data_IF_536663468048
#
_entry.id   IF_536663468048
#
_cell.length_a   1.000
_cell.length_b   1.000
_cell.length_c   1.000
_cell.angle_alpha   90.00
_cell.angle_beta   90.00
_cell.angle_gamma   90.00
#
_symmetry.space_group_name_H-M   'P 1'
#
loop_
_entity.id
_entity.type
_entity.pdbx_description
1 polymer ?
#
# COMPACT_ATOMS: atom_id res chain seq x y z
N UNK A 1 29.16 -0.29 14.57
CA UNK A 1 29.69 0.79 15.25
C UNK A 1 29.20 2.08 15.27
N UNK A 2 28.56 2.78 13.79
CA UNK A 2 27.97 3.85 13.52
C UNK A 2 26.98 4.21 14.75
N UNK A 3 26.08 3.58 14.65
CA UNK A 3 24.88 3.35 15.64
C UNK A 3 25.39 3.63 17.12
N UNK A 4 26.60 3.31 17.48
CA UNK A 4 27.03 3.81 18.81
C UNK A 4 27.52 4.89 18.96
N UNK A 5 28.50 5.32 17.79
CA UNK A 5 28.39 6.70 17.73
C UNK A 5 27.39 7.83 17.84
N UNK A 6 26.35 7.54 16.75
CA UNK A 6 25.41 8.79 17.18
C UNK A 6 24.47 8.21 18.47
N UNK A 7 24.80 7.49 19.22
CA UNK A 7 23.94 7.26 20.51
C UNK A 7 24.91 8.50 21.54
N UNK A 8 26.36 8.24 21.49
CA UNK A 8 26.89 9.79 22.41
C UNK A 8 26.66 10.66 22.22
N UNK A 9 26.43 11.21 20.34
CA UNK A 9 26.55 12.39 20.20
C UNK A 9 26.11 12.54 18.24
N UNK A 10 25.40 13.64 17.94
CA UNK A 10 24.89 13.46 17.08
C UNK A 10 26.36 13.82 16.11
N UNK A 11 27.20 14.46 16.00
CA UNK A 11 28.44 15.12 15.64
C UNK A 11 29.50 14.06 15.62
N UNK A 12 29.59 13.18 16.73
CA UNK A 12 30.17 12.30 17.18
C UNK A 12 30.11 10.94 15.90
N UNK A 13 28.51 10.65 15.41
CA UNK A 13 28.38 10.36 14.37
C UNK A 13 28.57 10.60 13.05
N UNK A 14 28.18 12.27 12.68
CA UNK A 14 28.77 12.41 11.67
C UNK A 14 29.92 12.71 11.37
N UNK A 15 31.08 13.00 12.27
CA UNK A 15 32.49 13.09 11.92
C UNK A 15 33.11 11.73 12.15
N UNK A 16 32.36 10.91 12.19
CA UNK A 16 33.04 8.95 12.30
C UNK A 16 33.98 8.76 11.12
N UNK A 17 35.31 8.05 11.42
CA UNK A 17 35.33 7.21 10.27
C UNK A 17 35.71 6.32 10.03
N UNK A 18 36.19 5.50 11.25
CA UNK A 18 36.49 4.30 11.66
C UNK A 18 36.06 4.15 13.40
N UNK A 19 36.24 2.90 13.48
CA UNK A 19 36.07 2.28 14.67
C UNK A 19 37.15 0.77 15.52
N UNK A 20 37.68 1.48 16.62
CA UNK A 20 38.35 -0.08 17.23
C UNK A 20 37.15 -0.55 17.89
N UNK A 21 37.54 -2.03 17.93
CA UNK A 21 37.06 -3.03 19.01
C UNK A 21 37.85 -3.80 19.77
N UNK A 22 37.86 -3.40 21.19
CA UNK A 22 39.00 -4.49 22.00
C UNK A 22 40.49 -3.79 21.42
N UNK A 23 40.45 -2.84 21.00
CA UNK A 23 42.07 -2.51 20.82
C UNK A 23 42.21 -2.54 19.34
N UNK A 24 41.07 -3.60 18.48
CA UNK A 24 41.67 -3.82 16.91
C UNK A 24 40.60 -2.92 16.32
N UNK A 25 41.02 -2.43 14.74
CA UNK A 25 40.20 -2.09 14.07
C UNK A 25 39.07 -3.03 13.30
N UNK A 26 37.90 -2.34 12.90
CA UNK A 26 36.87 -2.87 12.62
C UNK A 26 36.06 -2.21 11.56
N UNK A 27 35.62 -3.27 10.66
CA UNK A 27 34.67 -2.25 9.44
C UNK A 27 33.51 -1.58 10.32
N UNK A 28 33.09 -0.81 9.26
CA UNK A 28 31.64 -0.41 10.45
C UNK A 28 30.43 -0.70 10.47
N UNK A 29 30.36 -1.56 9.36
CA UNK A 29 29.45 -2.94 9.31
C UNK A 29 29.70 -4.00 10.48
N UNK A 30 30.58 -3.67 11.37
CA UNK A 30 31.08 -4.65 12.59
C UNK A 30 29.58 -4.89 13.54
N UNK A 31 29.33 -5.65 13.92
CA UNK A 31 27.71 -5.90 15.29
C UNK A 31 28.43 -6.07 16.37
N UNK A 32 28.14 -5.19 16.87
CA UNK A 32 28.57 -4.65 18.20
C UNK A 32 27.89 -6.06 19.16
N UNK A 33 28.95 -6.87 20.25
CA UNK A 33 28.71 -7.62 21.27
C UNK A 33 28.75 -7.06 22.59
N UNK A 34 28.05 -7.68 23.11
CA UNK A 34 27.41 -7.01 25.06
C UNK A 34 28.87 -7.34 26.03
N UNK A 35 29.64 -6.59 26.34
CA UNK A 35 31.16 -6.13 26.74
C UNK A 35 31.82 -5.53 25.46
N UNK A 36 31.89 -5.58 24.64
CA UNK A 36 32.61 -5.30 23.42
C UNK A 36 33.25 -3.20 24.19
N UNK A 37 34.36 -3.20 24.22
CA UNK A 37 35.17 -1.81 24.38
C UNK A 37 34.94 -1.28 22.94
N UNK A 38 34.47 -0.16 22.53
CA UNK A 38 34.52 0.48 21.14
C UNK A 38 34.78 1.55 21.93
N UNK A 39 35.68 1.86 20.69
CA UNK A 39 36.82 3.79 20.28
C UNK A 39 35.88 3.56 19.07
N UNK A 40 35.57 5.23 19.04
CA UNK A 40 34.89 5.62 17.50
C UNK A 40 36.08 6.55 17.50
N UNK A 41 36.51 6.34 16.19
CA UNK A 41 37.79 7.11 15.10
C UNK A 41 37.10 8.61 15.08
N UNK A 42 36.95 9.49 15.07
CA UNK A 42 36.32 11.17 14.15
C UNK A 42 37.51 11.74 13.40
N UNK A 43 36.95 12.33 12.75
CA UNK A 43 38.00 13.27 12.26
C UNK A 43 37.43 14.75 12.57
N UNK A 44 38.31 16.26 12.32
CA UNK A 44 38.04 17.47 12.56
C UNK A 44 37.63 17.78 11.18
N UNK A 45 38.32 17.27 9.98
CA UNK A 45 37.57 17.91 8.73
C UNK A 45 36.29 18.00 8.09
N UNK A 46 35.90 18.45 7.27
CA UNK A 46 34.60 18.27 6.84
C UNK A 46 34.68 17.01 5.95
N UNK A 47 33.85 15.70 7.08
CA UNK A 47 33.44 14.63 6.19
C UNK A 47 32.22 14.11 7.14
N UNK A 48 31.54 13.78 6.11
CA UNK A 48 30.22 13.54 6.30
C UNK A 48 29.96 11.92 6.50
N UNK A 49 28.27 11.47 6.74
CA UNK A 49 27.95 10.11 6.47
C UNK A 49 28.11 10.16 5.06
N UNK A 50 28.27 9.06 4.63
CA UNK A 50 28.15 8.39 2.79
C UNK A 50 26.23 7.84 2.93
N UNK A 51 26.27 7.61 1.83
CA UNK A 51 24.57 7.20 1.37
C UNK A 51 24.72 5.80 2.33
N UNK A 52 25.25 5.06 1.79
CA UNK A 52 25.79 3.55 2.12
C UNK A 52 25.46 3.16 3.82
N UNK A 53 25.69 4.37 5.01
CA UNK A 53 25.13 4.50 5.83
C UNK A 53 24.10 3.93 6.18
N UNK A 54 22.86 4.36 5.39
CA UNK A 54 21.64 3.98 5.57
C UNK A 54 21.24 2.30 5.87
N UNK A 55 22.13 2.06 4.87
CA UNK A 55 22.09 0.53 4.90
C UNK A 55 22.85 -0.08 6.00
N UNK A 56 23.61 0.24 6.36
CA UNK A 56 24.68 -0.12 8.04
C UNK A 56 24.13 -0.41 8.78
N UNK A 57 23.58 0.67 9.02
CA UNK A 57 22.97 1.35 10.50
C UNK A 57 21.69 0.51 10.56
N UNK A 58 21.34 0.08 12.00
CA UNK A 58 20.03 -0.45 12.43
C UNK A 58 19.16 0.52 13.21
N UNK A 59 19.65 1.43 13.90
CA UNK A 59 18.65 2.00 14.90
C UNK A 59 18.29 2.89 14.03
N UNK A 60 16.83 3.31 14.74
CA UNK A 60 16.24 4.70 13.72
C UNK A 60 16.48 5.98 13.94
N UNK A 61 17.06 5.66 15.42
CA UNK A 61 17.81 7.52 15.38
C UNK A 61 18.77 7.46 14.40
N UNK A 62 19.85 6.98 14.70
CA UNK A 62 20.51 6.85 13.77
C UNK A 62 20.25 7.06 12.19
N UNK A 63 19.74 6.32 11.84
CA UNK A 63 19.11 6.85 10.60
C UNK A 63 18.45 7.55 10.16
N UNK A 64 17.46 8.18 11.03
CA UNK A 64 17.07 9.96 11.28
C UNK A 64 18.11 10.90 11.22
N UNK A 65 18.85 10.47 11.90
CA UNK A 65 20.09 11.83 12.15
C UNK A 65 21.12 11.99 10.46
N UNK A 66 21.20 10.39 9.82
CA UNK A 66 21.80 10.77 8.88
C UNK A 66 20.90 11.55 7.66
N UNK A 67 19.66 11.14 7.59
CA UNK A 67 18.90 11.48 6.66
C UNK A 67 18.74 13.15 6.79
N UNK A 68 18.51 13.46 7.98
CA UNK A 68 18.72 14.65 8.86
C UNK A 68 20.00 15.42 8.19
N UNK A 69 21.06 14.99 8.57
CA UNK A 69 22.27 16.13 7.57
C UNK A 69 22.14 16.02 6.25
N UNK A 70 21.89 15.11 5.44
CA UNK A 70 21.79 15.04 4.02
C UNK A 70 20.25 15.95 3.61
N UNK A 71 19.71 15.89 4.17
CA UNK A 71 18.87 16.84 4.45
C UNK A 71 18.98 18.33 4.31
N UNK A 72 20.09 18.80 5.07
CA UNK A 72 20.94 19.79 5.33
C UNK A 72 22.05 20.08 4.29
N UNK A 73 22.25 18.87 3.78
CA UNK A 73 23.55 19.25 2.43
C UNK A 73 22.89 19.36 0.96
N UNK A 74 21.71 19.02 0.86
CA UNK A 74 20.96 19.19 -0.40
C UNK A 74 20.02 20.16 0.20
N UNK A 75 19.91 21.05 0.98
CA UNK A 75 18.98 22.09 1.27
C UNK A 75 18.59 22.92 -0.04
N UNK A 76 19.50 23.14 -0.99
CA UNK A 76 19.64 24.22 -2.50
C UNK A 76 18.13 23.40 -3.22
N UNK A 77 19.14 21.92 -3.54
CA UNK A 77 18.36 21.22 -4.27
C UNK A 77 16.96 20.88 -3.83
N UNK A 78 16.75 20.94 -2.70
CA UNK A 78 15.48 20.62 -2.03
C UNK A 78 14.27 21.92 -1.91
N UNK A 79 14.89 22.69 -1.87
CA UNK A 79 14.17 24.29 -2.30
C UNK A 79 13.23 24.25 -3.83
N UNK A 80 14.04 23.67 -4.67
CA UNK A 80 13.40 23.62 -6.09
C UNK A 80 12.74 22.72 -6.14
N UNK A 81 13.05 21.43 -5.79
CA UNK A 81 12.21 20.38 -6.01
C UNK A 81 10.40 20.43 -5.28
N UNK A 82 11.12 21.12 -3.89
CA UNK A 82 9.68 21.38 -3.03
C UNK A 82 8.42 22.55 -3.61
N UNK A 83 9.08 23.66 -4.56
CA UNK A 83 8.19 24.32 -5.43
C UNK A 83 7.71 23.81 -6.69
N UNK A 84 8.74 22.88 -7.47
CA UNK A 84 8.20 22.56 -8.58
C UNK A 84 6.88 21.14 -7.82
N UNK A 85 7.29 20.67 -6.89
CA UNK A 85 6.32 19.28 -6.26
C UNK A 85 4.61 20.65 -6.02
N UNK A 86 4.78 21.29 -5.29
CA UNK A 86 3.74 22.23 -4.77
C UNK A 86 3.41 22.74 -6.01
N UNK A 87 3.81 23.41 -7.09
CA UNK A 87 2.94 23.55 -8.35
C UNK A 87 2.28 22.34 -8.84
N UNK A 88 2.90 21.54 -9.35
CA UNK A 88 2.74 20.03 -9.87
C UNK A 88 1.12 20.12 -9.15
N UNK A 89 0.78 20.31 -7.87
CA UNK A 89 -0.11 19.55 -7.14
C UNK A 89 -1.11 20.91 -7.04
N UNK A 90 -0.60 22.18 -7.40
CA UNK A 90 -1.58 22.84 -7.31
C UNK A 90 -1.99 22.97 -8.61
N UNK A 91 -1.63 22.99 -9.75
CA UNK A 91 -2.10 22.96 -11.13
C UNK A 91 -3.24 21.55 -11.53
N UNK A 92 -3.23 20.10 -10.40
CA UNK A 92 -4.07 19.24 -10.37
C UNK A 92 -5.21 19.35 -9.82
N UNK A 93 -5.03 19.67 -8.06
CA UNK A 93 -6.36 19.74 -7.44
C UNK A 93 -7.04 21.28 -7.58
N UNK A 94 -6.26 22.25 -8.07
CA UNK A 94 -6.58 24.17 -7.61
C UNK A 94 -6.62 24.30 -9.09
N UNK A 95 -6.31 23.69 -10.01
CA UNK A 95 -6.38 24.35 -11.58
C UNK A 95 -5.50 25.86 -11.25
N UNK A 96 -4.18 26.12 -10.03
CA UNK A 96 -3.60 27.36 -10.05
C UNK A 96 -2.25 27.20 -9.85
N UNK A 97 -1.53 28.27 -10.45
CA UNK A 97 -0.04 28.27 -10.02
C UNK A 97 0.26 29.02 -8.94
N UNK A 98 1.95 28.52 -8.70
CA UNK A 98 2.20 29.07 -6.84
C UNK A 98 2.26 30.62 -7.47
N UNK A 99 2.27 30.82 -8.42
CA UNK A 99 2.35 32.45 -8.81
C UNK A 99 0.90 32.95 -8.68
N UNK A 100 -0.06 32.59 -8.95
CA UNK A 100 -1.58 33.34 -8.62
C UNK A 100 -1.71 33.29 -6.93
N UNK A 101 -1.16 32.43 -6.52
CA UNK A 101 -1.41 32.19 -5.00
C UNK A 101 -0.89 33.72 -4.24
N UNK A 102 0.20 34.26 -4.47
CA UNK A 102 0.92 35.03 -3.72
C UNK A 102 1.55 34.69 -2.60
N UNK A 103 2.34 35.26 -2.74
CA UNK A 103 3.92 35.02 -2.09
C UNK A 103 3.41 35.24 -0.43
N UNK A 104 2.23 36.45 -0.15
CA UNK A 104 2.01 35.90 1.21
C UNK A 104 1.34 35.35 2.01
N UNK A 105 0.26 34.33 0.91
CA UNK A 105 -0.73 33.15 1.65
C UNK A 105 0.67 31.99 1.20
N UNK A 106 1.32 31.80 1.22
CA UNK A 106 2.40 30.96 1.68
C UNK A 106 3.42 31.19 2.09
N UNK A 107 3.38 32.10 2.46
CA UNK A 107 3.88 32.77 3.88
C UNK A 107 3.42 32.29 5.33
N UNK A 108 2.31 32.95 5.47
CA UNK A 108 1.33 32.45 6.21
C UNK A 108 0.85 31.40 6.63
N UNK A 109 1.17 30.50 5.52
CA UNK A 109 1.00 28.78 5.56
C UNK A 109 2.27 28.40 6.51
N UNK A 110 3.50 28.94 5.82
CA UNK A 110 4.58 28.51 6.47
C UNK A 110 4.71 28.78 8.20
N UNK A 111 4.04 29.55 8.65
CA UNK A 111 4.16 29.88 9.49
C UNK A 111 3.09 29.27 10.19
N UNK A 112 1.84 29.07 9.87
CA UNK A 112 0.99 27.53 10.59
C UNK A 112 1.50 26.64 10.56
N UNK A 113 2.54 26.37 9.98
CA UNK A 113 3.07 24.60 9.93
C UNK A 113 4.64 25.31 10.62
N UNK A 114 4.90 26.21 11.47
CA UNK A 114 5.64 26.35 12.44
C UNK A 114 7.13 26.54 11.66
N UNK A 115 7.43 27.08 10.46
CA UNK A 115 8.52 27.09 9.75
C UNK A 115 9.26 28.42 9.71
N UNK A 116 10.41 29.21 9.63
CA UNK A 116 10.84 30.18 9.69
C UNK A 116 11.37 31.07 8.77
N UNK A 117 11.14 30.02 7.75
CA UNK A 117 11.28 30.75 6.21
C UNK A 117 10.12 29.86 5.48
N UNK A 118 10.09 30.69 4.28
CA UNK A 118 8.88 30.17 3.08
C UNK A 118 10.36 28.87 2.21
N UNK A 119 11.61 29.38 2.05
CA UNK A 119 12.35 28.35 1.85
C UNK A 119 12.97 27.18 2.51
N UNK A 120 12.46 27.33 3.88
CA UNK A 120 12.48 25.92 4.58
C UNK A 120 11.23 25.23 4.80
N UNK A 121 10.11 26.08 4.62
CA UNK A 121 9.01 25.66 4.10
C UNK A 121 9.19 24.32 2.64
N UNK A 122 9.31 25.41 1.23
CA UNK A 122 9.60 24.45 0.51
C UNK A 122 10.85 23.11 0.69
N UNK A 123 11.80 23.28 1.30
CA UNK A 123 12.43 22.56 1.68
C UNK A 123 11.73 21.12 1.82
N UNK A 124 10.70 21.58 3.03
CA UNK A 124 10.25 20.94 3.94
C UNK A 124 9.25 19.74 2.94
N UNK A 125 8.60 20.48 1.82
CA UNK A 125 7.68 19.89 0.86
C UNK A 125 8.50 19.46 0.11
N UNK A 126 9.83 19.68 -0.67
CA UNK A 126 10.29 18.88 -1.46
C UNK A 126 11.05 17.86 -0.84
N UNK A 127 11.73 17.21 0.18
CA UNK A 127 11.60 15.69 0.85
C UNK A 127 10.21 15.31 1.38
N UNK A 128 9.83 15.91 1.41
CA UNK A 128 8.38 15.15 1.85
C UNK A 128 7.92 14.63 3.25
N UNK A 129 8.73 16.04 4.11
CA UNK A 129 7.92 15.75 5.75
C UNK A 129 6.83 16.40 5.47
N UNK A 130 6.41 17.45 4.67
CA UNK A 130 5.41 17.67 4.30
C UNK A 130 4.26 17.18 3.04
N UNK A 131 3.61 17.24 2.90
CA UNK A 131 3.12 16.46 1.39
C UNK A 131 2.27 17.79 0.83
N UNK A 132 2.96 17.40 -0.42
CA UNK A 132 2.12 19.06 -0.74
C UNK A 132 0.83 18.66 -1.14
N UNK A 133 -0.01 17.51 -1.09
CA UNK A 133 -1.33 17.48 -0.88
C UNK A 133 -2.04 18.28 -0.02
N UNK A 134 -1.47 18.06 1.59
CA UNK A 134 -2.02 18.42 1.98
C UNK A 134 -2.02 19.88 2.53
N UNK A 135 -1.06 20.25 1.98
CA UNK A 135 -0.54 21.72 1.66
C UNK A 135 -1.81 22.63 0.82
N UNK A 136 -2.08 21.95 -0.56
CA UNK A 136 -2.47 22.59 -1.30
C UNK A 136 -4.41 22.64 -0.72
N UNK A 137 -4.98 21.64 -0.16
CA UNK A 137 -6.17 21.23 0.50
C UNK A 137 -6.48 22.28 1.77
N UNK A 138 -5.24 22.43 2.53
CA UNK A 138 -5.36 23.67 3.21
C UNK A 138 -5.50 24.90 3.06
N UNK A 139 -4.78 25.55 1.77
CA UNK A 139 -5.19 26.54 0.71
C UNK A 139 -6.12 26.75 0.77
N UNK A 140 -7.38 26.00 0.71
CA UNK A 140 -8.54 26.07 0.46
C UNK A 140 -8.90 26.79 -0.94
N UNK A 141 -7.73 26.44 -2.23
CA UNK A 141 -8.24 27.32 -3.21
C UNK A 141 -8.79 26.08 -4.25
N UNK A 142 -9.09 25.00 -3.48
CA UNK A 142 -10.09 23.98 -4.11
C UNK A 142 -11.82 24.99 -4.49
N UNK A 143 -11.74 25.37 -5.68
CA UNK A 143 -12.85 26.19 -6.02
C UNK A 143 -14.29 25.23 -5.39
N UNK A 144 -15.26 25.97 -4.63
CA UNK A 144 -16.21 24.89 -4.08
C UNK A 144 -17.36 24.87 -5.02
N UNK A 145 -16.98 25.12 -6.33
CA UNK A 145 -17.61 25.35 -7.27
C UNK A 145 -17.86 24.53 -8.70
N UNK A 146 -17.29 22.85 -8.27
CA UNK A 146 -18.03 22.32 -9.43
C UNK A 146 -18.46 20.48 -8.72
N UNK A 147 -18.80 19.95 -8.98
CA UNK A 147 -19.04 18.52 -8.51
C UNK A 147 -17.93 17.87 -9.62
N UNK A 148 -16.61 18.14 -8.64
CA UNK A 148 -15.59 17.05 -9.23
C UNK A 148 -15.70 15.87 -8.62
N UNK A 149 -16.53 15.06 -9.92
CA UNK A 149 -16.04 13.60 -9.06
C UNK A 149 -14.77 13.03 -9.17
N UNK A 150 -14.92 12.65 -7.98
CA UNK A 150 -13.23 12.09 -7.68
C UNK A 150 -12.71 11.22 -8.87
N UNK A 151 -11.31 11.81 -9.10
CA UNK A 151 -10.88 10.52 -10.01
C UNK A 151 -10.37 8.89 -9.45
N UNK A 152 -11.06 8.05 -10.07
CA UNK A 152 -10.92 6.65 -9.18
C UNK A 152 -9.68 6.40 -9.00
N UNK A 153 -9.70 6.01 -7.58
CA UNK A 153 -8.36 6.19 -6.97
C UNK A 153 -7.43 4.75 -8.36
N UNK A 154 -6.42 5.24 -8.74
CA UNK A 154 -5.59 4.57 -9.56
C UNK A 154 -5.46 2.70 -8.49
N UNK A 155 -6.06 1.93 -9.33
CA UNK A 155 -5.89 0.48 -8.17
C UNK A 155 -4.48 0.95 -7.82
N UNK A 156 -3.66 -0.05 -7.04
CA UNK A 156 -2.31 0.42 -6.13
C UNK A 156 -1.82 -0.63 -7.32
N UNK A 157 -0.71 -0.79 -8.43
CA UNK A 157 0.23 -1.77 -8.90
C UNK A 157 -0.36 -2.92 -8.60
N UNK A 158 -1.01 -4.13 -9.69
CA UNK A 158 -1.14 -5.41 -8.87
C UNK A 158 0.23 -5.97 -8.45
N UNK A 159 -0.17 -6.00 -7.35
CA UNK A 159 0.85 -7.09 -6.39
C UNK A 159 1.40 -8.36 -7.24
N UNK A 160 2.47 -8.85 -7.04
CA UNK A 160 2.55 -9.84 -8.03
C UNK A 160 1.80 -10.91 -7.98
N UNK A 161 1.71 -11.10 -9.59
CA UNK A 161 0.56 -12.35 -9.91
C UNK A 161 1.59 -13.83 -9.11
N UNK A 162 2.13 -13.74 -7.79
CA UNK A 162 2.34 -15.08 -7.41
C UNK A 162 1.73 -15.73 -6.93
N UNK A 163 0.63 -16.47 -7.85
CA UNK A 163 -0.41 -17.15 -6.59
C UNK A 163 -0.65 -18.41 -7.31
N UNK A 164 -0.26 -18.85 -8.57
CA UNK A 164 -0.57 -20.20 -9.36
C UNK A 164 0.60 -20.39 -10.23
N UNK A 165 0.70 -21.52 -10.14
CA UNK A 165 2.34 -22.43 -10.63
C UNK A 165 1.56 -23.45 -12.01
N UNK A 166 2.34 -23.30 -13.05
CA UNK A 166 2.15 -24.02 -14.62
C UNK A 166 3.03 -25.29 -13.86
N UNK A 167 2.03 -26.33 -14.43
CA UNK A 167 2.95 -27.34 -14.85
C UNK A 167 4.06 -27.21 -15.42
N UNK A 168 4.95 -27.87 -14.92
CA UNK A 168 6.24 -28.03 -16.11
C UNK A 168 6.96 -26.37 -16.75
N UNK A 169 6.51 -25.31 -16.19
CA UNK A 169 7.52 -24.04 -16.84
C UNK A 169 7.32 -23.17 -15.44
N UNK A 170 8.15 -22.61 -15.14
CA UNK A 170 8.45 -21.52 -13.92
C UNK A 170 8.36 -19.86 -14.91
N UNK A 171 7.55 -19.15 -14.04
CA UNK A 171 8.20 -17.60 -14.51
C UNK A 171 7.18 -17.20 -15.79
N UNK A 172 6.04 -17.95 -16.53
CA UNK A 172 5.25 -17.16 -17.24
C UNK A 172 4.31 -15.98 -16.98
N UNK A 173 3.78 -15.44 -17.21
CA UNK A 173 2.88 -14.60 -16.69
C UNK A 173 1.30 -14.72 -16.96
N UNK A 174 1.43 -15.00 -15.52
CA UNK A 174 -0.36 -15.30 -15.18
C UNK A 174 -0.88 -14.60 -14.45
N UNK A 175 -2.39 -14.17 -15.70
CA UNK A 175 -3.81 -13.34 -15.13
C UNK A 175 -4.90 -14.00 -14.26
N UNK A 176 -5.30 -13.39 -13.48
CA UNK A 176 -7.34 -13.66 -12.94
C UNK A 176 -8.15 -13.12 -13.83
N UNK A 177 -8.89 -14.00 -14.12
CA UNK A 177 -10.01 -13.23 -15.05
C UNK A 177 -11.26 -12.54 -14.02
N UNK A 178 -11.68 -12.09 -14.34
CA UNK A 178 -12.62 -11.00 -14.49
C UNK A 178 -14.24 -12.37 -14.37
N UNK A 179 -14.34 -12.99 -14.81
CA UNK A 179 -15.26 -13.62 -15.41
C UNK A 179 -15.79 -14.77 -14.44
N UNK A 180 -14.58 -15.29 -13.62
CA UNK A 180 -15.47 -16.70 -12.72
C UNK A 180 -14.58 -16.36 -11.76
N UNK A 181 -13.80 -15.59 -11.16
CA UNK A 181 -13.34 -14.89 -10.07
C UNK A 181 -12.25 -16.01 -9.37
N UNK A 182 -11.10 -17.05 -10.05
CA UNK A 182 -11.32 -18.23 -9.19
C UNK A 182 -10.40 -18.10 -7.99
N UNK A 183 -10.84 -18.52 -6.90
CA UNK A 183 -9.95 -18.78 -5.59
C UNK A 183 -8.72 -19.61 -5.00
N UNK A 184 -8.28 -19.53 -4.24
CA UNK A 184 -7.21 -20.80 -4.01
C UNK A 184 -8.28 -22.17 -2.90
N UNK A 185 -7.80 -22.74 -3.55
CA UNK A 185 -8.89 -24.17 -3.36
C UNK A 185 -10.06 -24.71 -4.57
N UNK A 186 -10.31 -23.72 -5.30
CA UNK A 186 -11.16 -23.99 -6.08
C UNK A 186 -10.65 -24.76 -7.95
N UNK A 187 -11.24 -25.22 -8.23
CA UNK A 187 -10.53 -26.32 -9.62
C UNK A 187 -10.38 -25.75 -10.40
N UNK A 188 -9.05 -25.09 -11.01
CA UNK A 188 -8.83 -24.69 -12.14
C UNK A 188 -7.77 -24.98 -13.29
N UNK A 189 -8.33 -24.11 -14.49
CA UNK A 189 -7.64 -24.33 -15.43
C UNK A 189 -6.74 -23.28 -16.14
N UNK A 190 -5.95 -23.17 -16.54
CA UNK A 190 -5.23 -22.26 -17.48
C UNK A 190 -5.27 -22.20 -19.03
N UNK A 191 -5.63 -20.68 -19.54
CA UNK A 191 -5.85 -20.54 -20.58
C UNK A 191 -4.74 -19.79 -21.34
N UNK A 192 -4.59 -20.49 -22.33
CA UNK A 192 -2.96 -19.54 -23.09
C UNK A 192 -4.18 -18.48 -24.38
N UNK A 193 -3.63 -17.33 -23.65
CA UNK A 193 -4.13 -15.93 -24.37
C UNK A 193 -2.58 -15.49 -26.11
N UNK A 194 -3.62 -15.36 -27.50
CA UNK A 194 -2.75 -15.03 -28.17
C UNK A 194 -2.20 -13.96 -27.47
N UNK A 195 -0.74 -13.55 -27.18
CA UNK A 195 -0.13 -12.35 -26.33
C UNK A 195 -0.24 -11.67 -25.36
N UNK A 196 -1.29 -12.05 -24.56
CA UNK A 196 -1.21 -11.87 -22.97
C UNK A 196 -1.16 -12.54 -22.38
N UNK A 197 -0.34 -13.80 -22.07
CA UNK A 197 -0.43 -14.45 -21.29
C UNK A 197 -1.04 -15.71 -20.89
N UNK A 198 -0.77 -16.83 -19.71
CA UNK A 198 -1.63 -17.61 -19.13
C UNK A 198 -2.59 -17.03 -18.48
N UNK A 199 -3.86 -16.86 -18.93
CA UNK A 199 -5.21 -16.52 -18.08
C UNK A 199 -6.34 -17.96 -17.10
N UNK A 200 -6.00 -17.25 -16.18
CA UNK A 200 -7.00 -18.64 -14.90
C UNK A 200 -8.17 -18.47 -15.07
N UNK A 201 -9.54 -19.79 -15.33
CA UNK A 201 -10.54 -20.45 -15.09
C UNK A 201 -10.83 -20.97 -14.10
N UNK A 202 -12.13 -21.11 -13.63
CA UNK A 202 -12.44 -22.13 -12.74
C UNK A 202 -12.86 -23.53 -13.95
N UNK A 203 -12.54 -24.53 -14.01
CA UNK A 203 -12.93 -25.45 -14.87
C UNK A 203 -14.38 -25.81 -14.96
N UNK A 204 -15.17 -25.20 -14.85
CA UNK A 204 -16.71 -25.03 -15.09
C UNK A 204 -17.06 -23.73 -15.54
N UNK A 205 -15.91 -22.87 -15.96
CA UNK A 205 -16.26 -21.84 -16.73
C UNK A 205 -16.91 -22.05 -18.12
N UNK A 206 -17.86 -21.10 -18.80
CA UNK A 206 -18.08 -21.42 -19.72
C UNK A 206 -17.30 -21.14 -20.72
N UNK A 207 -16.31 -20.39 -21.09
CA UNK A 207 -14.87 -19.92 -21.89
C UNK A 207 -13.97 -21.15 -21.84
N UNK A 208 -14.00 -21.89 -20.70
CA UNK A 208 -13.22 -23.27 -20.80
C UNK A 208 -13.72 -24.06 -21.05
N UNK A 209 -15.12 -24.74 -20.88
CA UNK A 209 -15.88 -25.83 -21.48
C UNK A 209 -16.07 -26.00 -22.87
N UNK A 210 -16.42 -24.28 -23.22
CA UNK A 210 -16.38 -24.73 -24.94
C UNK A 210 -15.69 -24.23 -25.86
N UNK A 211 -14.26 -24.56 -25.45
CA UNK A 211 -13.45 -24.11 -26.04
C UNK A 211 -12.97 -25.33 -26.99
N UNK A 212 -12.55 -25.53 -28.02
CA UNK A 212 -12.35 -26.40 -28.93
C UNK A 212 -10.89 -26.98 -28.63
N UNK A 213 -9.73 -25.76 -28.70
CA UNK A 213 -8.31 -26.15 -29.05
C UNK A 213 -7.89 -26.41 -27.78
N UNK A 214 -8.14 -27.79 -27.49
CA UNK A 214 -7.32 -28.54 -26.30
C UNK A 214 -5.85 -28.16 -25.87
N UNK A 215 -5.11 -27.74 -27.07
CA UNK A 215 -3.79 -27.32 -26.67
C UNK A 215 -3.46 -25.80 -26.22
N UNK A 216 -4.85 -25.08 -26.30
CA UNK A 216 -4.53 -24.19 -25.41
C UNK A 216 -5.15 -24.04 -23.80
N UNK A 217 -5.28 -25.05 -23.52
CA UNK A 217 -5.48 -25.41 -22.10
C UNK A 217 -4.48 -25.75 -21.34
N UNK A 218 -4.24 -25.47 -20.09
CA UNK A 218 -2.72 -25.76 -19.20
C UNK A 218 -3.19 -26.06 -17.89
N UNK A 219 -2.57 -27.58 -17.48
CA UNK A 219 -3.09 -27.25 -16.02
C UNK A 219 -2.10 -26.18 -15.09
N UNK A 220 -3.20 -26.05 -14.16
CA UNK A 220 -2.29 -24.88 -13.35
C UNK A 220 -2.88 -25.14 -11.56
N UNK A 221 -2.13 -24.87 -10.62
CA UNK A 221 -2.56 -25.22 -9.56
C UNK A 221 -2.26 -23.97 -8.77
N UNK A 222 -2.43 -24.28 -7.30
CA UNK A 222 -2.46 -22.87 -6.31
C UNK A 222 -1.03 -22.69 -6.09
N UNK A 223 -0.49 -21.94 -5.45
CA UNK A 223 1.05 -22.24 -4.80
C UNK A 223 0.29 -21.51 -3.72
N UNK A 224 0.78 -22.42 -2.74
CA UNK A 224 0.67 -22.74 -1.22
C UNK A 224 0.96 -21.43 -0.01
N UNK A 225 1.86 -20.65 -0.59
CA UNK A 225 2.42 -20.01 0.16
C UNK A 225 2.62 -18.19 0.59
N UNK A 226 1.59 -18.11 -0.42
CA UNK A 226 1.62 -16.37 -0.26
C UNK A 226 -0.06 -15.86 0.53
N UNK A 227 -0.19 -15.61 1.81
CA UNK A 227 -1.15 -14.75 2.63
C UNK A 227 -1.86 -13.67 1.68
N UNK A 228 -2.47 -14.11 0.57
CA UNK A 228 -2.92 -12.78 -0.08
C UNK A 228 -4.57 -13.05 0.09
N UNK A 229 -5.52 -11.93 0.46
CA UNK A 229 -6.81 -12.20 0.36
C UNK A 229 -7.58 -11.70 -0.99
N UNK A 230 -8.18 -12.08 -1.05
CA UNK A 230 -8.89 -11.83 -2.62
C UNK A 230 -10.42 -11.31 -2.37
N UNK A 231 -10.63 -10.69 -2.79
CA UNK A 231 -12.31 -9.87 -3.40
C UNK A 231 -13.12 -10.51 -3.54
N UNK A 232 -13.95 -11.19 -3.13
CA UNK A 232 -15.33 -11.72 -3.45
C UNK A 232 -16.91 -11.05 -3.65
N UNK A 233 -17.54 -10.95 -4.60
CA UNK A 233 -18.81 -10.43 -3.83
C UNK A 233 -19.57 -11.80 -3.88
N UNK A 234 -21.01 -11.91 -2.69
CA UNK A 234 -21.70 -12.19 -2.60
C UNK A 234 -22.88 -11.40 -2.48
N UNK A 235 -23.82 -12.29 -2.91
CA UNK A 235 -25.10 -11.79 -2.66
C UNK A 235 -26.19 -12.47 -1.26
N UNK A 236 -26.68 -11.98 -0.38
CA UNK A 236 -27.11 -12.35 0.41
C UNK A 236 -29.13 -12.07 0.31
N UNK A 237 -30.12 -12.70 0.10
CA UNK A 237 -31.26 -12.54 0.20
C UNK A 237 -31.80 -12.61 1.29
N UNK A 238 -32.94 -11.56 2.02
CA UNK A 238 -32.93 -11.77 3.60
C UNK A 238 -34.43 -11.04 3.60
N UNK A 239 -35.40 -11.27 4.38
CA UNK A 239 -36.49 -10.39 4.95
C UNK A 239 -36.11 -9.24 5.85
N UNK A 240 -36.17 -8.26 5.38
CA UNK A 240 -35.35 -6.81 5.95
C UNK A 240 -36.13 -6.30 7.50
N UNK A 241 -35.24 -6.36 8.49
CA UNK A 241 -35.84 -6.45 9.81
C UNK A 241 -34.80 -5.13 10.78
N UNK A 242 -35.26 -4.48 11.95
CA UNK A 242 -34.23 -4.19 12.70
C UNK A 242 -33.26 -4.24 12.90
N UNK A 243 -31.78 -4.57 12.49
CA UNK A 243 -30.57 -4.92 13.38
C UNK A 243 -30.25 -6.20 12.36
N UNK A 244 -30.91 -6.63 11.21
CA UNK A 244 -30.32 -7.75 10.05
C UNK A 244 -29.23 -7.03 9.59
N UNK A 245 -28.69 -6.10 8.93
CA UNK A 245 -27.34 -5.62 8.51
C UNK A 245 -26.20 -5.16 9.50
N UNK A 246 -26.48 -5.22 10.91
CA UNK A 246 -25.54 -5.44 11.75
C UNK A 246 -25.35 -6.62 12.29
N UNK A 247 -26.25 -7.60 12.67
CA UNK A 247 -25.91 -8.96 12.64
C UNK A 247 -25.02 -9.46 11.43
N UNK A 248 -25.29 -9.18 10.32
CA UNK A 248 -24.40 -9.70 9.21
C UNK A 248 -23.08 -9.25 9.26
N UNK A 249 -23.30 -7.71 9.66
CA UNK A 249 -21.36 -7.17 9.76
C UNK A 249 -20.71 -7.90 11.10
N UNK A 250 -21.70 -7.91 11.95
CA UNK A 250 -20.87 -8.78 13.10
C UNK A 250 -20.77 -10.27 12.60
N UNK A 251 -21.36 -11.17 11.90
CA UNK A 251 -20.83 -12.37 11.29
C UNK A 251 -19.82 -12.05 11.10
N UNK A 252 -19.50 -11.38 9.92
CA UNK A 252 -18.27 -10.97 8.76
C UNK A 252 -17.33 -10.67 9.95
N UNK A 253 -17.09 -9.41 10.95
CA UNK A 253 -16.23 -9.08 11.45
C UNK A 253 -15.51 -10.40 12.55
N UNK A 254 -16.45 -10.99 12.86
CA UNK A 254 -16.19 -12.44 13.55
C UNK A 254 -14.92 -12.96 13.33
N UNK A 255 -15.17 -13.63 11.95
CA UNK A 255 -14.81 -14.12 10.96
C UNK A 255 -13.20 -13.49 10.19
N UNK A 256 -12.76 -12.37 10.54
CA UNK A 256 -11.38 -11.55 10.53
C UNK A 256 -12.05 -11.43 9.01
N UNK A 257 -12.74 -11.03 8.23
CA UNK A 257 -12.61 -10.34 6.62
C UNK A 257 -13.32 -9.47 7.07
N UNK A 258 -12.88 -8.66 6.06
CA UNK A 258 -12.93 -7.31 5.59
C UNK A 258 -14.38 -7.03 4.48
N UNK A 259 -15.09 -6.40 4.39
CA UNK A 259 -16.42 -5.82 3.28
C UNK A 259 -15.55 -4.39 2.68
N UNK A 260 -15.12 -4.60 1.71
CA UNK A 260 -14.86 -3.66 0.68
C UNK A 260 -15.94 -2.56 0.28
N UNK A 261 -17.43 -3.40 -0.12
CA UNK A 261 -18.53 -2.51 -0.71
C UNK A 261 -19.82 -3.44 -0.16
N UNK A 262 -20.69 -2.61 0.35
CA UNK A 262 -21.52 -3.85 0.50
C UNK A 262 -22.80 -2.78 -0.53
N UNK A 263 -23.47 -2.86 -0.97
CA UNK A 263 -25.02 -2.30 -1.54
C UNK A 263 -25.95 -2.94 -1.11
N UNK A 264 -27.03 -2.30 -0.52
CA UNK A 264 -28.93 -2.86 0.43
C UNK A 264 -29.68 -2.46 -0.88
N UNK A 265 -30.50 -3.11 -1.16
CA UNK A 265 -31.74 -2.99 -1.83
C UNK A 265 -32.74 -3.40 -1.14
N UNK A 266 -33.80 -2.71 -0.70
CA UNK A 266 -35.13 -3.00 0.29
C UNK A 266 -36.34 -3.22 -0.84
N UNK A 267 -37.23 -3.92 -1.46
CA UNK A 267 -37.98 -4.40 -1.87
C UNK A 267 -39.26 -4.09 -1.24
N UNK A 268 -40.53 -3.53 -1.65
CA UNK A 268 -41.77 -3.13 -0.93
C UNK A 268 -42.06 -3.91 -0.44
N UNK A 269 -42.05 -5.19 -0.86
CA UNK A 269 -42.23 -6.66 0.18
C UNK A 269 -41.67 -7.26 1.60
N UNK A 270 -40.86 -6.04 1.70
CA UNK A 270 -39.73 -6.19 2.93
C UNK A 270 -38.79 -7.46 2.25
N UNK A 271 -38.50 -7.41 1.10
CA UNK A 271 -36.89 -8.38 0.98
C UNK A 271 -36.41 -7.32 0.45
N UNK A 272 -34.95 -7.80 1.50
CA UNK A 272 -33.84 -7.39 1.28
C UNK A 272 -32.98 -7.76 0.44
N UNK A 273 -32.27 -7.35 -0.74
CA UNK A 273 -30.97 -7.96 -1.23
C UNK A 273 -29.77 -7.26 -1.05
N UNK A 274 -28.68 -8.17 -0.28
CA UNK A 274 -27.70 -7.51 0.02
C UNK A 274 -26.26 -8.12 -1.14
N UNK A 275 -25.62 -7.08 -1.38
CA UNK A 275 -24.57 -7.49 -2.30
C UNK A 275 -23.52 -7.20 -1.78
N UNK A 276 -22.55 -7.85 -1.20
CA UNK A 276 -21.25 -7.42 -0.76
C UNK A 276 -20.02 -8.30 -1.16
N UNK A 277 -18.79 -7.39 -1.09
CA UNK A 277 -17.90 -7.69 -1.66
C UNK A 277 -16.92 -7.83 -0.43
N UNK A 278 -16.56 -9.02 -0.26
CA UNK A 278 -15.85 -9.53 1.19
C UNK A 278 -14.37 -10.06 0.65
N UNK A 279 -13.10 -9.60 1.41
CA UNK A 279 -12.01 -10.31 1.38
C UNK A 279 -11.93 -11.39 2.14
N UNK A 280 -11.52 -12.37 1.29
CA UNK A 280 -10.69 -14.10 1.75
C UNK A 280 -9.84 -14.69 1.91
N UNK A 281 -9.51 -15.30 2.69
CA UNK A 281 -8.01 -15.68 2.48
C UNK A 281 -8.14 -17.17 1.40
N UNK A 282 -9.35 -17.67 1.65
CA UNK A 282 -9.31 -19.06 1.25
C UNK A 282 -10.57 -19.74 1.09
N UNK A 283 -11.46 -20.28 -0.03
CA UNK A 283 -12.47 -21.37 0.18
C UNK A 283 -13.51 -21.74 1.25
N UNK A 284 -12.34 -21.95 2.29
CA UNK A 284 -12.73 -22.59 3.19
C UNK A 284 -12.74 -21.96 4.23
N UNK A 285 -12.61 -20.51 4.61
CA UNK A 285 -13.18 -19.17 4.89
C UNK A 285 -14.59 -18.78 4.20
N UNK A 286 -14.23 -18.26 3.33
CA UNK A 286 -16.10 -18.29 2.47
C UNK A 286 -16.65 -19.21 3.20
N UNK A 287 -16.37 -20.25 3.06
CA UNK A 287 -17.81 -21.61 3.41
C UNK A 287 -18.09 -21.35 4.45
N UNK A 288 -17.26 -21.22 5.30
CA UNK A 288 -17.80 -21.08 6.65
C UNK A 288 -18.72 -19.90 7.53
N UNK A 289 -18.17 -18.36 6.52
CA UNK A 289 -19.54 -17.92 6.50
C UNK A 289 -20.48 -17.53 5.70
N UNK A 290 -20.15 -17.85 4.92
CA UNK A 290 -21.80 -18.71 3.79
C UNK A 290 -22.58 -19.61 5.26
N UNK A 291 -22.27 -20.41 5.23
CA UNK A 291 -22.61 -20.96 6.27
C UNK A 291 -23.57 -20.52 7.89
N UNK A 292 -22.16 -19.43 8.29
CA UNK A 292 -22.69 -18.78 9.69
C UNK A 292 -23.87 -17.72 8.79
N UNK A 293 -23.56 -16.61 8.01
CA UNK A 293 -25.00 -15.77 7.47
C UNK A 293 -26.12 -16.83 7.23
N UNK A 294 -26.34 -17.90 6.67
CA UNK A 294 -27.55 -18.67 6.08
C UNK A 294 -27.85 -19.21 7.48
N UNK A 295 -27.15 -19.10 8.83
CA UNK A 295 -27.86 -19.60 10.09
C UNK A 295 -28.89 -18.39 10.48
N UNK A 296 -28.37 -16.90 10.21
CA UNK A 296 -29.07 -15.95 10.83
C UNK A 296 -30.42 -15.87 10.73
N UNK A 297 -31.25 -15.91 11.73
CA UNK A 297 -32.54 -16.27 11.31
C UNK A 297 -33.46 -14.76 10.44
N UNK A 298 -33.95 -15.36 9.37
CA UNK A 298 -34.60 -14.07 7.88
C UNK A 298 -33.53 -14.12 7.32
N UNK A 299 -32.62 -14.91 7.22
CA UNK A 299 -31.58 -15.36 5.83
C UNK A 299 -32.36 -16.59 5.10
N UNK A 300 -32.42 -15.89 3.84
CA UNK A 300 -32.95 -16.96 2.68
C UNK A 300 -32.12 -17.95 1.98
N UNK A 301 -30.90 -17.11 0.90
CA UNK A 301 -29.72 -17.71 0.83
C UNK A 301 -28.98 -16.64 0.50
N UNK A 302 -27.75 -17.34 0.68
CA UNK A 302 -26.42 -16.61 0.59
C UNK A 302 -25.36 -16.89 -0.73
N UNK A 303 -25.71 -16.74 -2.02
CA UNK A 303 -25.07 -16.92 -2.64
C UNK A 303 -23.45 -15.73 -3.53
N UNK A 304 -22.51 -17.24 -3.54
CA UNK A 304 -21.58 -16.39 -4.41
C UNK A 304 -22.29 -15.81 -5.71
N UNK A 305 -21.54 -14.25 -6.21
CA UNK A 305 -22.11 -13.77 -6.96
C UNK A 305 -21.08 -13.92 -8.44
N UNK A 306 -21.68 -14.85 -9.34
CA UNK A 306 -20.62 -15.47 -10.55
C UNK A 306 -21.22 -15.01 -11.14
N UNK A 307 -21.26 -13.47 -11.63
CA UNK A 307 -20.87 -12.66 -13.17
C UNK A 307 -20.32 -13.14 -14.35
#
# INVERSE_FOLDING_TARGET
PIDFAYRIHTDVGHSTIGSKVNNRLVPLDYKLQNGDIVEIVTTKSAHGPSRDWLDKVRTNHAKEKIRQWFKRQQRDENIVHGKESLDRELRRLARTSLDKIGADRLTEMAEAYRYASLDDFYAAVGYGAVSAQQVVMKLGVADDSSGAVLPPLTPPPPARTGGVRVKGVSNLLVRFTKCCHPIPGDPIAGFVTRGRGVTVHLRTCSTVVNERDVARLIEVEWETEMQQTYPIAIRIEAFDRTGLLSEISNVVAENRINIVAAQVNVQADHRATIQATLQVASVAQLAKVITRLEQLRDVHSVQRELT
#
